data_IF_422859975120
#
_entry.id   IF_422859975120
#
_cell.length_a   1.000
_cell.length_b   1.000
_cell.length_c   1.000
_cell.angle_alpha   90.00
_cell.angle_beta   90.00
_cell.angle_gamma   90.00
#
_symmetry.space_group_name_H-M   'P 1'
#
loop_
_entity.id
_entity.type
_entity.pdbx_description
1 polymer ?
#
# COMPACT_ATOMS: atom_id res chain seq x y z
N UNK A 1 -7.16 32.19 4.51
CA UNK A 1 -6.13 31.42 5.37
C UNK A 1 -6.23 29.69 4.75
N UNK A 2 -4.91 29.50 4.09
CA UNK A 2 -5.18 28.30 4.14
C UNK A 2 -5.36 27.02 4.79
N UNK A 3 -5.61 26.54 4.53
CA UNK A 3 -6.10 25.14 5.62
C UNK A 3 -5.08 24.64 5.95
N UNK A 4 -4.82 24.43 7.69
CA UNK A 4 -3.63 23.35 7.77
C UNK A 4 -3.19 22.48 7.41
N UNK A 5 -2.67 21.62 7.32
CA UNK A 5 -2.35 20.36 6.91
C UNK A 5 -3.42 18.96 8.01
N UNK A 6 -3.78 19.77 9.35
CA UNK A 6 -4.77 18.79 10.01
C UNK A 6 -5.95 18.88 9.73
N UNK A 7 -6.38 20.27 9.22
CA UNK A 7 -7.78 20.64 8.40
C UNK A 7 -8.15 19.82 7.38
N UNK A 8 -6.75 19.40 6.60
CA UNK A 8 -6.90 18.85 5.22
C UNK A 8 -6.64 17.18 5.23
N UNK A 9 -6.85 16.68 6.35
CA UNK A 9 -5.98 15.69 6.85
C UNK A 9 -7.53 14.85 7.37
N UNK A 10 -9.02 15.91 7.03
CA UNK A 10 -9.98 15.19 7.57
C UNK A 10 -10.13 14.60 8.98
N UNK A 11 -9.08 13.78 9.73
CA UNK A 11 -8.91 12.84 10.71
C UNK A 11 -8.06 11.75 10.02
N UNK A 12 -7.78 11.79 8.63
CA UNK A 12 -6.64 10.75 9.15
C UNK A 12 -5.47 11.07 9.37
N UNK A 13 -4.36 9.67 9.77
CA UNK A 13 -3.49 10.30 10.98
C UNK A 13 -2.41 10.41 10.00
N UNK A 14 -1.98 11.95 10.24
CA UNK A 14 -0.41 12.20 9.68
C UNK A 14 0.79 12.32 10.23
N UNK A 15 1.01 12.37 11.20
CA UNK A 15 1.79 12.36 12.53
C UNK A 15 2.96 11.03 12.81
N UNK A 16 2.77 9.74 11.98
CA UNK A 16 3.21 8.54 11.83
C UNK A 16 3.69 8.15 10.45
N UNK A 17 4.52 8.08 9.24
CA UNK A 17 4.71 7.78 8.32
C UNK A 17 4.23 6.21 8.44
N UNK A 18 3.43 5.57 7.82
CA UNK A 18 3.13 4.49 7.28
C UNK A 18 4.19 3.57 6.24
N UNK A 19 4.12 2.02 6.61
CA UNK A 19 5.50 1.82 5.87
C UNK A 19 5.16 1.35 4.49
N UNK A 20 6.44 1.30 4.08
CA UNK A 20 6.66 1.26 2.37
C UNK A 20 6.30 -0.34 1.83
N UNK A 21 5.35 0.17 1.47
CA UNK A 21 4.57 -1.30 0.95
C UNK A 21 4.52 -1.64 -0.74
N UNK A 22 4.73 -3.25 -1.14
CA UNK A 22 4.04 -3.08 -2.44
C UNK A 22 3.16 -3.96 -2.33
N UNK A 23 1.99 -3.78 -2.85
CA UNK A 23 0.42 -4.73 -3.65
C UNK A 23 1.05 -4.74 -4.58
N UNK A 24 0.81 -6.19 -5.26
CA UNK A 24 1.07 -6.74 -6.21
C UNK A 24 -0.21 -6.96 -7.07
N UNK A 25 -1.63 -6.93 -6.07
CA UNK A 25 -2.89 -6.56 -6.44
C UNK A 25 -3.16 -5.47 -6.84
N UNK A 26 -2.45 -4.13 -6.98
CA UNK A 26 -2.67 -3.21 -7.94
C UNK A 26 -2.15 -3.25 -9.43
N UNK A 27 -1.54 -4.11 -9.39
CA UNK A 27 -0.92 -4.24 -11.38
C UNK A 27 -1.58 -4.59 -11.79
N UNK A 28 -2.34 -3.40 -12.95
CA UNK A 28 -2.98 -3.84 -14.01
C UNK A 28 -2.90 -5.28 -14.92
N UNK A 29 -1.64 -5.90 -15.08
CA UNK A 29 -1.67 -6.62 -15.98
C UNK A 29 -2.23 -8.18 -14.69
N UNK A 30 -1.98 -8.06 -13.70
CA UNK A 30 -2.21 -9.17 -12.83
C UNK A 30 -4.11 -8.87 -12.70
N UNK A 31 -4.27 -7.64 -12.26
CA UNK A 31 -6.17 -7.20 -12.63
C UNK A 31 -6.59 -7.68 -13.72
N UNK A 32 -6.12 -7.70 -14.81
CA UNK A 32 -6.44 -8.59 -16.17
C UNK A 32 -6.68 -10.10 -16.34
N UNK A 33 -5.34 -10.57 -15.64
CA UNK A 33 -5.32 -12.14 -15.60
C UNK A 33 -6.17 -12.87 -14.64
N UNK A 34 -6.73 -11.97 -13.11
CA UNK A 34 -7.66 -12.08 -12.74
C UNK A 34 -9.03 -12.25 -12.79
N UNK A 35 -9.35 -11.23 -14.06
CA UNK A 35 -10.52 -11.06 -14.50
C UNK A 35 -11.14 -12.14 -15.58
N UNK A 36 -9.65 -12.33 -16.31
CA UNK A 36 -9.80 -13.05 -17.48
C UNK A 36 -9.69 -14.88 -17.15
N UNK A 37 -9.70 -15.08 -15.47
CA UNK A 37 -9.68 -16.27 -14.98
C UNK A 37 -11.16 -16.26 -14.53
N UNK A 38 -11.86 -15.23 -14.11
CA UNK A 38 -13.18 -15.68 -13.69
C UNK A 38 -14.29 -15.23 -15.11
N UNK A 39 -13.56 -15.16 -16.44
CA UNK A 39 -14.43 -14.99 -17.32
C UNK A 39 -14.71 -13.81 -17.67
N UNK A 40 -13.99 -12.71 -17.32
CA UNK A 40 -14.23 -11.54 -17.97
C UNK A 40 -13.15 -10.96 -18.24
N UNK A 41 -13.19 -10.96 -19.91
CA UNK A 41 -11.99 -10.22 -20.85
C UNK A 41 -12.19 -8.73 -20.68
N UNK A 42 -10.87 -7.90 -20.74
CA UNK A 42 -11.04 -6.60 -20.54
C UNK A 42 -10.33 -6.21 -21.84
N UNK A 43 -10.29 -4.92 -22.30
CA UNK A 43 -8.64 -4.19 -22.94
C UNK A 43 -7.73 -4.21 -21.92
N UNK A 44 -6.70 -3.69 -22.73
CA UNK A 44 -5.19 -3.51 -22.23
C UNK A 44 -5.39 -2.20 -21.33
N UNK A 45 -5.27 -2.30 -20.21
CA UNK A 45 -5.39 -0.90 -19.51
C UNK A 45 -3.87 -0.12 -19.85
N UNK A 46 -3.97 1.04 -20.61
CA UNK A 46 -3.30 2.12 -20.86
C UNK A 46 -3.25 3.11 -19.99
N UNK A 47 -4.43 4.05 -19.05
CA UNK A 47 -4.78 4.73 -18.24
C UNK A 47 -4.76 4.63 -17.20
N UNK A 48 -3.71 5.37 -16.05
CA UNK A 48 -4.48 4.59 -14.69
C UNK A 48 -4.67 5.38 -13.68
N UNK A 49 -5.48 5.14 -12.31
CA UNK A 49 -4.88 5.92 -11.26
C UNK A 49 -5.25 5.50 -10.27
N UNK A 50 -4.29 6.14 -9.38
CA UNK A 50 -4.00 5.52 -8.13
C UNK A 50 -4.85 6.66 -7.21
N UNK A 51 -5.52 6.51 -6.51
CA UNK A 51 -6.50 7.71 -5.36
C UNK A 51 -5.26 7.19 -4.19
N UNK A 52 -5.32 7.94 -3.12
CA UNK A 52 -4.48 7.69 -2.32
C UNK A 52 -3.21 6.98 -2.30
N UNK A 53 -2.42 6.99 -3.12
CA UNK A 53 -0.83 6.13 -3.07
C UNK A 53 -0.38 6.17 -1.92
N UNK A 54 -0.45 6.53 -1.23
CA UNK A 54 0.36 6.62 0.32
C UNK A 54 1.76 6.89 -0.17
N UNK A 55 2.72 6.27 0.33
CA UNK A 55 4.15 6.47 -0.37
C UNK A 55 4.55 5.91 -1.65
N UNK A 56 3.56 5.51 -2.02
CA UNK A 56 3.44 5.05 -3.80
C UNK A 56 4.56 4.19 -4.67
N UNK A 57 4.61 3.16 -3.37
CA UNK A 57 5.99 2.21 -4.75
C UNK A 57 5.27 1.54 -5.20
N UNK A 58 3.77 1.20 -5.02
CA UNK A 58 3.40 0.34 -6.26
C UNK A 58 3.05 0.73 -7.49
N UNK A 59 2.53 1.95 -7.59
CA UNK A 59 2.50 3.59 -8.47
C UNK A 59 3.77 3.54 -9.25
N UNK A 60 4.97 3.63 -8.66
CA UNK A 60 6.15 3.98 -9.25
C UNK A 60 6.63 2.78 -9.79
N UNK A 61 6.56 1.56 -9.23
CA UNK A 61 6.93 0.46 -9.77
C UNK A 61 6.25 0.16 -11.28
N UNK A 62 4.60 0.25 -10.94
CA UNK A 62 4.10 0.10 -12.27
C UNK A 62 3.99 1.04 -12.93
N UNK A 63 4.56 2.45 -13.13
CA UNK A 63 4.60 3.11 -13.78
C UNK A 63 6.30 3.29 -14.88
N UNK A 64 7.42 2.83 -13.98
CA UNK A 64 8.76 2.29 -14.54
C UNK A 64 8.37 0.69 -15.30
N UNK A 65 8.22 -0.47 -14.52
CA UNK A 65 8.25 -1.60 -15.46
C UNK A 65 7.08 -1.50 -16.18
N UNK A 66 5.69 -1.32 -16.17
CA UNK A 66 4.81 -1.78 -16.83
C UNK A 66 4.54 -0.55 -17.72
N UNK A 67 3.51 -0.87 -18.62
CA UNK A 67 2.87 0.08 -20.24
C UNK A 67 2.01 1.05 -19.63
N UNK A 68 1.43 0.81 -18.90
CA UNK A 68 0.29 1.67 -18.41
C UNK A 68 0.59 3.16 -18.03
N UNK A 69 0.29 4.41 -18.68
CA UNK A 69 0.63 5.81 -17.48
C UNK A 69 -0.23 5.71 -16.28
N UNK A 70 0.24 6.66 -15.55
CA UNK A 70 -0.35 6.75 -14.21
C UNK A 70 -0.81 8.14 -13.78
N UNK A 71 -1.89 8.30 -12.76
CA UNK A 71 -1.73 9.47 -12.22
C UNK A 71 -2.19 9.13 -10.79
N UNK A 72 -1.90 10.10 -9.94
CA UNK A 72 -2.43 9.64 -8.73
C UNK A 72 -2.23 11.18 -7.74
N UNK A 73 -3.35 10.68 -6.46
CA UNK A 73 -3.22 12.11 -5.25
C UNK A 73 -2.44 11.26 -4.37
N UNK A 74 -1.61 12.33 -3.30
CA UNK A 74 -2.04 11.82 -2.17
C UNK A 74 -1.76 13.05 -1.13
N UNK A 75 -2.29 13.12 -0.16
CA UNK A 75 -2.85 15.00 0.41
C UNK A 75 -1.02 15.40 1.32
N UNK A 76 -0.45 14.12 1.15
CA UNK A 76 0.70 14.85 2.11
C UNK A 76 1.98 14.65 0.99
N UNK A 77 2.26 15.90 0.91
CA UNK A 77 3.64 16.45 -0.24
C UNK A 77 4.60 15.49 -0.25
N UNK A 78 5.19 14.88 0.78
CA UNK A 78 6.56 14.63 1.16
C UNK A 78 6.50 12.62 0.14
N UNK A 79 5.21 12.12 0.00
CA UNK A 79 4.89 11.35 -0.49
C UNK A 79 5.35 11.62 -1.76
N UNK A 80 4.47 12.39 -2.11
CA UNK A 80 4.63 13.27 -3.86
C UNK A 80 6.40 13.15 -4.37
N UNK A 81 7.09 13.97 -3.07
CA UNK A 81 8.57 13.98 -3.11
C UNK A 81 9.31 12.41 -3.46
N UNK A 82 8.95 11.32 -2.58
CA UNK A 82 9.13 10.27 -2.30
C UNK A 82 9.35 9.69 -3.75
N UNK A 83 7.83 9.58 -3.98
CA UNK A 83 7.59 8.70 -5.97
C UNK A 83 8.40 9.71 -7.13
N UNK A 84 8.40 11.18 -6.61
CA UNK A 84 8.91 11.77 -8.13
C UNK A 84 10.74 11.73 -7.95
N UNK A 85 11.65 11.15 -6.61
CA UNK A 85 12.64 11.02 -6.61
C UNK A 85 13.25 9.71 -7.07
N UNK A 86 12.21 9.08 -7.00
CA UNK A 86 12.19 7.35 -7.47
C UNK A 86 12.48 7.19 -8.73
N UNK A 87 11.65 7.63 -9.56
CA UNK A 87 10.96 7.63 -10.82
C UNK A 87 11.33 8.95 -11.63
N UNK A 88 12.80 9.80 -10.76
CA UNK A 88 12.87 10.76 -11.60
C UNK A 88 13.81 10.79 -12.71
N UNK A 89 13.65 11.16 -13.94
CA UNK A 89 14.18 10.95 -15.04
C UNK A 89 14.20 9.34 -15.63
N UNK A 90 13.79 8.25 -15.32
CA UNK A 90 13.31 7.35 -15.66
C UNK A 90 12.10 6.80 -16.42
N UNK A 91 10.95 7.96 -15.96
CA UNK A 91 9.61 7.84 -16.75
C UNK A 91 9.12 8.91 -16.74
N UNK A 92 8.33 9.46 -17.94
CA UNK A 92 7.32 10.62 -17.84
C UNK A 92 5.87 9.78 -17.74
N UNK A 93 5.74 8.50 -17.53
CA UNK A 93 4.53 8.05 -17.26
C UNK A 93 3.75 8.20 -15.86
N UNK A 94 3.78 9.41 -15.48
CA UNK A 94 3.78 9.32 -13.63
C UNK A 94 3.78 10.60 -13.60
N UNK A 95 2.36 10.97 -13.24
CA UNK A 95 1.73 12.22 -12.46
C UNK A 95 1.38 12.18 -11.34
N UNK A 96 2.18 12.58 -10.54
CA UNK A 96 1.64 12.65 -9.25
C UNK A 96 1.02 14.14 -8.74
N UNK A 97 0.52 14.30 -7.37
CA UNK A 97 0.16 15.67 -6.69
C UNK A 97 -0.16 15.70 -5.53
N UNK A 98 0.25 16.67 -4.27
CA UNK A 98 0.02 16.81 -2.88
C UNK A 98 -1.32 17.52 -3.11
N UNK A 99 -2.55 16.97 -3.22
CA UNK A 99 -3.73 16.93 -3.61
C UNK A 99 -4.78 15.89 -2.34
N UNK A 100 -6.06 16.86 -1.95
CA UNK A 100 -6.95 16.10 -1.36
C UNK A 100 -7.97 15.63 -2.14
N UNK A 101 -8.76 14.52 -1.99
CA UNK A 101 -9.87 13.60 -3.32
C UNK A 101 -10.44 14.81 -4.21
N UNK A 102 -10.71 15.86 -3.04
CA UNK A 102 -11.55 16.86 -3.43
C UNK A 102 -11.13 17.94 -4.44
N UNK A 103 -9.99 18.10 -4.59
CA UNK A 103 -8.96 19.02 -5.16
C UNK A 103 -8.30 18.15 -6.79
N UNK A 104 -8.51 16.77 -6.35
CA UNK A 104 -8.14 16.14 -7.36
C UNK A 104 -9.14 15.73 -8.31
N UNK A 105 -9.81 15.28 -7.98
CA UNK A 105 -11.55 14.50 -8.69
C UNK A 105 -12.44 16.28 -9.31
N UNK A 106 -11.60 17.46 -8.96
CA UNK A 106 -12.17 18.28 -9.33
C UNK A 106 -11.56 19.36 -10.84
N UNK A 107 -10.12 17.56 -11.14
CA UNK A 107 -9.54 18.43 -12.34
C UNK A 107 -10.15 18.15 -13.69
N UNK A 108 -9.96 19.50 -14.07
CA UNK A 108 -10.29 19.28 -15.68
C UNK A 108 -9.68 18.84 -16.82
N UNK A 109 -8.42 18.90 -16.75
CA UNK A 109 -7.10 18.03 -17.20
C UNK A 109 -7.15 16.41 -17.46
N UNK A 110 -8.07 16.08 -16.39
CA UNK A 110 -7.55 14.47 -16.27
C UNK A 110 -7.94 13.58 -17.40
N UNK A 111 -7.57 12.55 -17.72
CA UNK A 111 -7.80 11.39 -18.67
C UNK A 111 -9.14 10.54 -18.24
N UNK A 112 -9.70 10.06 -19.58
CA UNK A 112 -10.58 9.07 -18.88
C UNK A 112 -9.30 7.65 -18.60
N UNK A 113 -9.16 7.04 -17.44
CA UNK A 113 -8.80 5.49 -17.36
C UNK A 113 -9.57 4.56 -17.16
N UNK A 114 -8.39 3.54 -18.02
CA UNK A 114 -9.12 2.37 -17.88
C UNK A 114 -8.97 1.49 -16.75
N UNK A 115 -8.15 1.96 -15.57
CA UNK A 115 -7.77 1.14 -14.70
C UNK A 115 -8.16 2.53 -13.26
N UNK A 116 -8.98 2.10 -12.24
CA UNK A 116 -8.72 3.29 -10.88
C UNK A 116 -8.59 2.38 -9.81
N UNK A 117 -7.86 2.98 -9.07
CA UNK A 117 -7.60 1.99 -8.06
C UNK A 117 -7.86 2.95 -6.40
N UNK A 118 -7.89 1.98 -5.55
CA UNK A 118 -7.94 2.22 -4.14
C UNK A 118 -7.72 0.97 -3.21
N UNK A 119 -6.51 1.33 -2.45
CA UNK A 119 -5.65 0.91 -1.48
C UNK A 119 -5.97 1.20 -0.18
N UNK A 120 -6.63 0.08 0.66
CA UNK A 120 -6.53 1.27 1.95
C UNK A 120 -7.20 2.55 2.48
N UNK A 121 -7.62 2.46 1.01
CA UNK A 121 -8.21 4.20 1.19
C UNK A 121 -10.00 3.72 1.83
N UNK A 122 -10.60 3.00 1.16
CA UNK A 122 -12.12 3.34 1.04
C UNK A 122 -12.64 3.06 2.88
N UNK A 123 -12.31 2.43 3.57
CA UNK A 123 -13.04 2.19 4.95
C UNK A 123 -12.07 3.20 5.59
N UNK A 124 -11.54 4.18 5.23
CA UNK A 124 -10.41 5.08 5.97
C UNK A 124 -10.98 6.32 5.80
N UNK A 125 -12.00 6.68 4.78
CA UNK A 125 -12.02 8.22 4.38
C UNK A 125 -13.64 8.42 5.22
N UNK A 126 -14.15 9.71 4.93
CA UNK A 126 -15.50 10.17 5.42
C UNK A 126 -16.45 9.88 4.21
N UNK A 127 -17.63 9.93 4.53
CA UNK A 127 -18.77 9.63 3.67
C UNK A 127 -18.57 10.65 2.58
N UNK A 128 -18.17 12.25 2.79
CA UNK A 128 -18.36 13.45 1.53
C UNK A 128 -16.99 12.84 0.62
N UNK A 129 -16.09 12.50 1.34
CA UNK A 129 -14.96 12.19 0.54
C UNK A 129 -15.44 10.17 -0.44
N UNK A 130 -16.18 9.69 -0.04
CA UNK A 130 -16.88 8.86 -0.85
C UNK A 130 -17.88 8.92 -1.71
N UNK A 131 -18.48 9.95 -1.46
CA UNK A 131 -19.38 10.87 -2.64
C UNK A 131 -18.73 11.57 -3.56
N UNK A 132 -17.14 11.77 -3.40
CA UNK A 132 -16.47 13.13 -4.58
C UNK A 132 -15.92 11.78 -5.51
N UNK A 133 -15.82 10.40 -4.58
CA UNK A 133 -14.64 9.57 -5.42
C UNK A 133 -15.58 8.85 -6.52
N UNK A 134 -17.14 8.55 -5.92
CA UNK A 134 -18.16 7.90 -6.62
C UNK A 134 -18.49 8.97 -8.03
N UNK A 135 -18.73 10.31 -8.03
CA UNK A 135 -18.37 10.66 -8.86
C UNK A 135 -17.37 11.01 -9.50
N UNK A 136 -16.26 10.73 -9.05
CA UNK A 136 -15.38 11.11 -10.00
C UNK A 136 -14.88 9.49 -10.73
N UNK A 137 -15.21 8.41 -9.93
CA UNK A 137 -15.44 7.39 -11.09
C UNK A 137 -16.48 7.01 -12.16
N UNK A 138 -17.23 7.59 -11.72
CA UNK A 138 -18.62 7.72 -12.80
C UNK A 138 -18.42 8.31 -13.68
N UNK A 139 -17.89 9.81 -13.96
CA UNK A 139 -17.05 10.36 -15.14
C UNK A 139 -15.68 10.04 -15.59
N UNK A 140 -14.97 9.72 -14.79
CA UNK A 140 -13.49 9.16 -15.20
C UNK A 140 -13.00 7.96 -15.40
N UNK A 141 -14.04 6.57 -15.42
CA UNK A 141 -13.92 5.26 -15.80
C UNK A 141 -14.30 5.27 -17.25
N UNK A 142 -13.66 4.67 -17.99
CA UNK A 142 -13.92 4.08 -19.24
C UNK A 142 -15.16 3.38 -19.05
N UNK A 143 -15.52 3.00 -20.29
CA UNK A 143 -16.39 1.92 -20.02
C UNK A 143 -15.80 -0.02 -20.67
N UNK A 144 -15.88 -0.82 -20.20
CA UNK A 144 -15.05 -1.66 -19.93
C UNK A 144 -13.73 -1.42 -18.82
N UNK A 145 -13.75 -0.17 -18.31
CA UNK A 145 -12.51 -0.14 -17.27
C UNK A 145 -12.83 -0.76 -16.22
N UNK A 146 -11.36 -0.46 -15.10
CA UNK A 146 -11.51 -1.55 -14.10
C UNK A 146 -11.52 -0.38 -12.96
N UNK A 147 -12.25 -0.84 -11.33
CA UNK A 147 -12.11 -0.34 -10.40
C UNK A 147 -11.39 -1.69 -9.38
N UNK A 148 -10.65 -1.19 -8.69
CA UNK A 148 -9.85 -1.79 -7.76
C UNK A 148 -10.24 -0.99 -6.87
N UNK A 149 -10.87 -2.20 -5.55
CA UNK A 149 -11.07 -1.14 -4.27
C UNK A 149 -10.65 -2.33 -3.35
N UNK A 150 -9.88 -1.65 -2.20
CA UNK A 150 -9.70 -2.46 -0.81
C UNK A 150 -10.56 -1.91 0.49
N UNK A 151 -11.34 -2.60 0.98
CA UNK A 151 -11.73 -2.25 1.73
C UNK A 151 -12.05 -3.52 3.71
N UNK A 152 -12.49 -3.16 4.49
CA UNK A 152 -12.63 -4.10 5.96
C UNK A 152 -13.60 -4.45 6.08
N UNK A 153 -13.79 -5.46 6.00
CA UNK A 153 -15.43 -6.52 6.01
C UNK A 153 -15.56 -6.68 7.19
N UNK A 154 -17.03 -6.36 7.49
CA UNK A 154 -17.67 -6.29 8.99
C UNK A 154 -17.60 -7.37 9.30
N UNK A 155 -18.08 -8.19 9.04
CA UNK A 155 -18.25 -9.90 9.25
C UNK A 155 -16.77 -10.79 10.12
N UNK A 156 -15.84 -9.95 10.04
CA UNK A 156 -14.39 -9.91 10.53
C UNK A 156 -14.27 -9.24 11.56
N UNK A 157 -14.07 -8.33 11.17
CA UNK A 157 -13.83 -6.82 12.18
C UNK A 157 -15.10 -6.23 13.25
N UNK A 158 -16.13 -6.89 12.91
CA UNK A 158 -17.28 -6.46 14.05
C UNK A 158 -16.73 -6.75 15.74
N UNK A 159 -15.92 -7.52 15.79
CA UNK A 159 -15.39 -7.73 16.75
C UNK A 159 -14.68 -7.17 17.61
N UNK A 160 -13.81 -6.12 16.73
CA UNK A 160 -12.69 -5.26 17.25
C UNK A 160 -13.34 -3.74 17.44
N UNK A 161 -14.74 -3.53 17.09
CA UNK A 161 -15.36 -2.24 17.56
C UNK A 161 -15.50 -1.55 18.44
N UNK A 162 -15.56 -2.17 19.16
CA UNK A 162 -15.98 -2.04 20.85
C UNK A 162 -14.93 -1.50 21.71
N UNK A 163 -13.90 -2.46 21.20
CA UNK A 163 -12.08 -2.31 21.53
C UNK A 163 -11.63 -0.60 20.65
N UNK A 164 -11.59 -0.68 19.78
CA UNK A 164 -11.58 0.75 18.75
C UNK A 164 -12.18 1.66 19.17
N UNK A 165 -13.04 1.79 19.31
CA UNK A 165 -13.89 2.73 20.03
C UNK A 165 -13.92 3.24 21.17
N UNK A 166 -13.59 2.26 22.52
CA UNK A 166 -13.04 2.54 23.64
C UNK A 166 -11.61 3.80 23.55
N UNK A 167 -10.46 3.09 22.55
CA UNK A 167 -9.07 3.52 22.40
C UNK A 167 -9.26 4.85 21.79
N UNK A 168 -10.35 5.26 20.64
CA UNK A 168 -10.21 6.48 20.29
C UNK A 168 -11.11 7.14 21.25
N UNK A 169 -12.17 7.17 21.93
CA UNK A 169 -12.53 7.68 22.77
C UNK A 169 -11.96 8.51 24.06
N UNK A 170 -11.04 7.22 24.48
CA UNK A 170 -9.95 7.98 25.23
C UNK A 170 -8.98 8.52 24.90
N UNK A 171 -8.43 8.44 23.87
CA UNK A 171 -7.23 9.01 23.52
C UNK A 171 -7.75 10.43 23.01
N UNK A 172 -8.49 10.91 22.57
CA UNK A 172 -9.87 11.69 22.16
C UNK A 172 -10.02 12.76 23.23
N UNK A 173 -9.80 12.10 24.77
CA UNK A 173 -10.02 13.19 25.72
C UNK A 173 -9.38 14.08 25.78
N UNK A 174 -10.11 15.76 26.21
CA UNK A 174 -9.77 16.80 26.27
C UNK A 174 -8.61 17.24 27.19
N UNK A 175 -8.25 16.48 28.27
CA UNK A 175 -6.98 16.31 29.49
C UNK A 175 -5.85 15.64 28.51
N UNK A 176 -6.14 14.49 27.19
CA UNK A 176 -4.62 14.01 26.89
C UNK A 176 -4.35 14.86 25.26
N UNK A 177 -5.12 16.21 25.25
CA UNK A 177 -4.39 16.85 23.85
C UNK A 177 -3.73 17.34 23.52
N UNK A 178 -2.97 17.83 24.82
CA UNK A 178 -1.54 18.43 24.93
C UNK A 178 -0.44 17.69 24.58
N UNK A 179 -1.05 16.38 24.48
CA UNK A 179 0.24 15.12 24.59
C UNK A 179 0.23 14.57 22.89
N UNK A 180 1.14 14.17 22.59
CA UNK A 180 1.82 13.56 21.25
C UNK A 180 0.50 12.15 20.77
N UNK A 181 0.50 11.92 19.49
CA UNK A 181 -0.42 10.97 19.67
C UNK A 181 -0.11 9.55 19.57
N UNK A 182 1.14 9.32 19.47
CA UNK A 182 1.84 7.66 20.49
C UNK A 182 1.66 7.63 22.06
N UNK A 183 1.81 9.24 22.91
CA UNK A 183 1.34 8.80 24.26
C UNK A 183 -0.20 8.66 24.60
N UNK A 184 -1.25 9.52 23.62
CA UNK A 184 -2.22 9.41 23.44
C UNK A 184 -2.86 7.95 23.21
N UNK A 185 -1.87 7.12 22.18
CA UNK A 185 -2.20 5.87 22.23
C UNK A 185 -2.18 4.86 23.36
N UNK A 186 -0.35 5.81 23.93
CA UNK A 186 -0.47 4.19 24.89
C UNK A 186 -1.38 4.46 26.55
N UNK A 187 -1.40 5.57 26.75
CA UNK A 187 -2.45 6.17 27.70
C UNK A 187 -4.00 5.50 27.11
N UNK A 188 -4.45 5.10 25.90
CA UNK A 188 -5.67 4.68 25.60
C UNK A 188 -5.41 3.50 26.15
N UNK A 189 -4.16 2.76 25.78
CA UNK A 189 -3.75 1.39 25.87
C UNK A 189 -3.81 0.94 27.34
N UNK A 190 -3.56 1.49 27.99
CA UNK A 190 -3.23 1.74 29.55
C UNK A 190 -4.50 1.23 30.45
N UNK A 191 -5.55 2.36 29.86
CA UNK A 191 -6.64 2.66 30.22
C UNK A 191 -7.97 1.41 29.67
N UNK A 192 -7.65 1.11 28.58
CA UNK A 192 -8.16 -0.67 28.20
C UNK A 192 -7.63 -2.03 29.18
N UNK A 193 -6.35 -1.46 29.78
CA UNK A 193 -5.90 -3.03 30.05
C UNK A 193 -6.76 -2.41 31.64
N UNK A 194 -6.74 -1.66 32.27
CA UNK A 194 -7.31 -0.92 33.21
C UNK A 194 -8.80 -2.00 33.44
N UNK A 195 -9.67 -1.40 32.87
CA UNK A 195 -10.77 -2.25 32.18
C UNK A 195 -10.74 -3.32 32.59
N UNK A 196 -9.68 -4.20 31.67
CA UNK A 196 -9.83 -5.50 31.66
C UNK A 196 -9.65 -6.42 33.46
N UNK A 197 -8.29 -5.43 33.88
CA UNK A 197 -7.46 -5.88 35.20
C UNK A 197 -8.97 -5.32 36.45
N UNK A 198 -10.11 -4.56 36.22
CA UNK A 198 -11.10 -4.10 37.24
C UNK A 198 -12.19 -5.19 36.79
N UNK A 199 -12.27 -5.82 35.88
CA UNK A 199 -13.49 -6.33 35.18
C UNK A 199 -14.51 -5.42 35.04
N UNK A 200 -14.48 -4.16 34.21
CA UNK A 200 -15.18 -3.51 34.17
C UNK A 200 -16.16 -3.75 32.41
N UNK A 201 -17.27 -2.87 32.28
CA UNK A 201 -17.63 -2.66 31.29
C UNK A 201 -17.17 -1.98 30.03
N UNK A 202 -16.59 -2.36 28.97
CA UNK A 202 -17.24 -3.14 27.89
C UNK A 202 -16.64 -4.25 27.95
N UNK A 203 -15.26 -4.99 28.73
CA UNK A 203 -14.42 -5.84 29.00
C UNK A 203 -14.98 -6.92 29.37
N UNK A 204 -15.99 -6.76 30.48
CA UNK A 204 -17.31 -7.90 31.25
C UNK A 204 -17.83 -8.22 30.61
N UNK A 205 -18.44 -7.46 29.42
CA UNK A 205 -19.61 -7.90 28.81
C UNK A 205 -19.62 -8.14 27.18
N UNK A 206 -17.92 -8.10 27.27
CA UNK A 206 -17.67 -8.75 25.86
C UNK A 206 -16.21 -9.19 26.06
N UNK A 207 -15.84 -10.52 25.82
CA UNK A 207 -15.02 -11.19 25.58
C UNK A 207 -14.45 -11.53 24.77
N UNK A 208 -14.33 -10.56 23.61
CA UNK A 208 -14.09 -10.26 22.45
C UNK A 208 -12.99 -8.94 22.93
N UNK A 209 -12.99 -8.37 23.34
CA UNK A 209 -12.53 -6.81 23.54
C UNK A 209 -11.02 -7.14 24.59
N UNK A 210 -10.71 -8.11 25.44
CA UNK A 210 -9.86 -8.58 25.82
C UNK A 210 -8.82 -9.42 25.21
N UNK A 211 -9.46 -9.55 24.02
CA UNK A 211 -8.60 -10.86 23.42
C UNK A 211 -8.07 -10.23 22.28
N UNK A 212 -8.40 -9.12 21.66
CA UNK A 212 -8.27 -7.95 20.94
C UNK A 212 -7.03 -7.04 21.49
N UNK A 213 -7.10 -6.48 22.94
CA UNK A 213 -6.30 -5.72 23.33
C UNK A 213 -5.02 -6.47 23.41
N UNK A 214 -5.02 -8.31 23.99
CA UNK A 214 -4.03 -8.84 23.94
C UNK A 214 -3.28 -8.92 22.85
N UNK A 215 -3.68 -9.25 22.03
CA UNK A 215 -3.13 -8.95 20.47
C UNK A 215 -2.23 -7.83 20.09
N UNK A 216 -3.16 -6.41 20.24
CA UNK A 216 -3.02 -5.11 19.81
C UNK A 216 -1.40 -4.79 20.82
N UNK A 217 -1.32 -5.03 21.93
CA UNK A 217 -0.81 -4.32 22.75
C UNK A 217 1.05 -4.46 22.95
N UNK A 218 1.18 -4.99 21.61
CA UNK A 218 2.27 -5.63 21.14
C UNK A 218 2.78 -4.62 19.92
N UNK A 219 1.62 -4.42 19.52
CA UNK A 219 1.86 -3.75 18.26
C UNK A 219 2.91 -2.33 17.77
N UNK A 220 3.29 -1.81 16.90
CA UNK A 220 4.16 -0.16 16.81
C UNK A 220 2.89 0.62 17.03
N UNK A 221 3.50 1.92 17.49
CA UNK A 221 2.46 2.52 17.62
C UNK A 221 2.00 3.32 16.61
N UNK A 222 2.77 3.56 15.18
CA UNK A 222 2.19 3.83 13.91
C UNK A 222 1.70 2.72 13.15
N UNK A 223 1.18 1.48 13.57
CA UNK A 223 0.82 0.57 12.74
C UNK A 223 -0.84 0.55 13.81
N UNK A 224 -1.11 1.12 15.03
CA UNK A 224 -2.06 1.18 15.60
C UNK A 224 -2.83 2.48 15.39
N UNK A 225 -2.00 3.41 15.06
CA UNK A 225 -2.83 4.65 14.61
C UNK A 225 -3.08 4.31 13.47
N UNK A 226 -2.64 3.91 12.51
CA UNK A 226 -2.88 3.58 10.51
C UNK A 226 -4.75 2.57 11.05
N UNK A 227 -4.22 2.19 11.80
CA UNK A 227 -5.48 0.78 11.69
C UNK A 227 -6.55 0.75 12.75
N UNK A 228 -6.39 1.69 13.80
CA UNK A 228 -7.51 1.92 14.95
C UNK A 228 -7.91 3.43 15.43
N UNK A 229 -6.49 4.13 15.04
CA UNK A 229 -7.41 5.94 15.24
C UNK A 229 -7.27 6.85 14.21
N UNK A 230 -7.15 6.34 13.12
CA UNK A 230 -7.99 7.40 12.34
C UNK A 230 -9.57 7.65 12.35
N UNK A 231 -10.13 8.95 12.35
CA UNK A 231 -11.42 9.10 12.31
C UNK A 231 -12.58 8.18 11.88
N UNK A 232 -12.48 8.37 10.81
CA UNK A 232 -13.18 7.77 10.07
C UNK A 232 -12.95 5.70 10.06
N UNK A 233 -13.78 5.41 9.85
CA UNK A 233 -13.37 3.63 9.86
C UNK A 233 -14.83 3.38 9.64
N UNK A 234 -15.10 2.48 8.72
CA UNK A 234 -16.54 2.26 7.91
C UNK A 234 -16.39 0.41 7.62
N UNK A 235 -17.28 -0.11 8.38
CA UNK A 235 -16.83 -1.72 7.63
C UNK A 235 -17.80 -2.04 6.88
N UNK A 236 -17.34 -2.67 5.34
CA UNK A 236 -18.74 -2.98 4.73
C UNK A 236 -18.46 -4.32 4.37
N UNK A 237 -19.73 -4.88 4.31
CA UNK A 237 -20.19 -6.18 3.47
C UNK A 237 -19.91 -6.19 2.01
N UNK A 238 -20.41 -7.41 1.26
CA UNK A 238 -20.24 -7.25 -0.23
C UNK A 238 -21.67 -6.56 -1.05
N UNK A 239 -22.46 -6.60 0.15
CA UNK A 239 -23.99 -6.02 -0.43
C UNK A 239 -23.77 -4.51 0.25
N UNK A 240 -23.32 -3.23 0.57
CA UNK A 240 -23.19 -2.87 0.62
C UNK A 240 -21.98 -1.89 -0.17
N UNK A 241 -20.95 -2.77 -0.81
CA UNK A 241 -20.37 -2.17 -2.24
C UNK A 241 -21.11 -2.38 -3.28
N UNK A 242 -21.81 -3.68 -3.41
CA UNK A 242 -22.66 -3.78 -4.56
C UNK A 242 -24.07 -2.39 -4.50
N UNK A 243 -23.65 -2.07 -3.68
CA UNK A 243 -25.32 -0.56 -3.42
C UNK A 243 -24.51 0.61 -3.48
N UNK A 244 -23.32 0.70 -3.58
CA UNK A 244 -22.68 1.68 -4.02
C UNK A 244 -22.02 1.43 -5.78
N UNK A 245 -21.42 0.38 -5.69
CA UNK A 245 -21.44 0.48 -7.43
C UNK A 245 -22.05 0.14 -8.45
N UNK A 246 -22.89 -0.31 -8.20
CA UNK A 246 -24.48 -1.02 -8.99
C UNK A 246 -24.85 -0.16 -9.83
N UNK A 247 -24.97 0.89 -9.15
CA UNK A 247 -25.79 2.37 -9.88
C UNK A 247 -24.61 2.76 -10.62
N UNK A 248 -23.73 2.91 -10.27
CA UNK A 248 -22.85 3.37 -11.18
C UNK A 248 -22.40 2.41 -12.67
N UNK A 249 -23.29 1.40 -13.02
CA UNK A 249 -22.67 0.77 -14.35
C UNK A 249 -22.05 -0.46 -13.91
N UNK A 250 -21.13 -0.25 -12.94
CA UNK A 250 -20.00 -1.56 -12.06
C UNK A 250 -20.83 -2.66 -12.06
N UNK A 251 -20.09 -3.75 -12.26
CA UNK A 251 -20.18 -4.96 -12.21
C UNK A 251 -19.35 -5.78 -11.10
N UNK A 252 -19.61 -6.34 -10.60
CA UNK A 252 -18.40 -7.06 -9.79
C UNK A 252 -17.79 -8.10 -10.59
N UNK A 253 -16.29 -8.51 -10.69
CA UNK A 253 -15.60 -9.30 -11.30
C UNK A 253 -15.06 -9.98 -10.97
N UNK A 254 -14.20 -9.85 -9.60
CA UNK A 254 -13.52 -10.68 -8.77
C UNK A 254 -12.70 -10.22 -8.12
N UNK A 255 -12.15 -11.34 -7.10
CA UNK A 255 -11.42 -10.71 -5.63
C UNK A 255 -10.21 -10.97 -6.36
N UNK A 256 -9.34 -9.81 -6.37
CA UNK A 256 -8.24 -9.54 -6.83
C UNK A 256 -6.79 -10.08 -6.00
N UNK A 257 -6.76 -10.66 -5.05
CA UNK A 257 -6.30 -12.00 -4.71
C UNK A 257 -7.24 -13.17 -3.86
N UNK A 258 -6.91 -14.15 -4.63
CA UNK A 258 -7.62 -15.45 -3.81
C UNK A 258 -6.99 -16.05 -3.08
N UNK A 259 -8.17 -16.11 -2.11
CA UNK A 259 -7.30 -16.90 -0.40
C UNK A 259 -8.47 -17.15 0.28
N UNK A 260 -8.03 -18.34 1.50
CA UNK A 260 -9.40 -19.34 1.69
C UNK A 260 -10.03 -17.65 2.58
N UNK A 261 -11.10 -18.86 2.72
CA UNK A 261 -12.49 -17.79 3.10
C UNK A 261 -12.35 -17.01 4.68
N UNK A 262 -12.56 -15.73 4.39
CA UNK A 262 -12.49 -14.89 5.98
C UNK A 262 -11.49 -13.73 5.89
N UNK A 263 -10.62 -13.41 5.09
CA UNK A 263 -10.16 -12.04 4.90
C UNK A 263 -10.92 -11.07 5.57
N UNK A 264 -10.16 -10.50 6.75
CA UNK A 264 -10.94 -9.27 7.26
C UNK A 264 -10.95 -8.09 6.04
N UNK A 265 -9.91 -8.03 4.99
CA UNK A 265 -9.56 -7.14 3.77
C UNK A 265 -9.62 -7.54 2.78
N UNK A 266 -10.68 -7.07 1.65
CA UNK A 266 -11.02 -8.06 1.04
C UNK A 266 -10.34 -6.78 -0.31
N UNK A 267 -10.03 -6.96 -1.51
CA UNK A 267 -9.46 -6.78 -2.60
C UNK A 267 -10.29 -6.82 -3.67
N UNK A 268 -11.27 -5.99 -4.38
CA UNK A 268 -12.13 -6.46 -5.28
C UNK A 268 -11.99 -5.72 -6.51
N UNK A 269 -12.11 -6.56 -7.77
CA UNK A 269 -12.12 -5.86 -8.71
C UNK A 269 -13.66 -6.07 -9.46
N UNK A 270 -14.07 -4.71 -9.78
CA UNK A 270 -15.32 -4.33 -10.50
C UNK A 270 -15.17 -3.24 -11.96
N UNK A 271 -15.86 -4.49 -12.80
CA UNK A 271 -15.73 -3.59 -14.33
C UNK A 271 -16.88 -2.64 -14.49
N UNK A 272 -16.87 -1.82 -15.41
CA UNK A 272 -17.58 -1.31 -16.14
C UNK A 272 -18.55 -1.39 -17.04
N UNK A 273 -19.68 -1.99 -17.14
CA UNK A 273 -20.57 -2.41 -18.09
C UNK A 273 -21.24 -0.85 -18.86
N UNK A 274 -21.42 -0.06 -18.34
CA UNK A 274 -22.13 1.04 -18.81
C UNK A 274 -21.48 2.36 -18.71
N UNK A 275 -22.34 3.04 -20.06
CA UNK A 275 -22.12 4.16 -20.11
C UNK A 275 -21.60 5.22 -18.72
N UNK A 276 -21.00 6.61 -18.53
CA UNK A 276 -21.42 7.37 -17.86
C UNK A 276 -22.80 8.10 -17.26
N UNK A 277 -22.90 8.29 -16.08
CA UNK A 277 -24.50 9.12 -15.84
C UNK A 277 -24.39 10.17 -16.42
N UNK A 278 -23.47 10.69 -15.84
CA UNK A 278 -22.56 12.07 -16.33
C UNK A 278 -21.93 12.34 -17.38
N UNK A 279 -21.70 12.45 -18.81
CA UNK A 279 -21.14 12.72 -20.08
C UNK A 279 -19.92 13.54 -19.59
N UNK A 280 -18.50 13.59 -19.53
CA UNK A 280 -17.77 14.62 -19.61
C UNK A 280 -16.72 14.45 -21.18
N UNK A 281 -16.67 16.37 -21.43
CA UNK A 281 -16.08 16.26 -22.94
C UNK A 281 -14.59 15.16 -23.04
N UNK A 282 -14.48 14.72 -24.11
CA UNK A 282 -13.34 14.12 -24.24
C UNK A 282 -12.09 15.24 -24.05
N UNK A 283 -11.09 14.79 -23.14
CA UNK A 283 -10.03 15.40 -23.36
C UNK A 283 -8.85 15.22 -24.70
N UNK A 284 -8.57 15.83 -24.97
CA UNK A 284 -7.44 15.32 -26.52
C UNK A 284 -6.80 14.46 -25.98
N UNK A 285 -6.18 13.27 -26.58
CA UNK A 285 -5.88 12.09 -26.54
C UNK A 285 -4.25 12.68 -26.74
N UNK A 286 -3.28 12.43 -25.60
CA UNK A 286 -2.00 12.36 -26.26
C UNK A 286 -1.42 11.57 -26.64
N UNK A 287 -0.48 11.58 -27.71
CA UNK A 287 -0.45 10.27 -28.63
C UNK A 287 0.80 9.27 -27.36
N UNK A 288 0.24 7.99 -27.22
CA UNK A 288 0.84 7.02 -27.20
C UNK A 288 1.91 6.35 -28.02
N UNK A 289 3.20 7.24 -27.50
CA UNK A 289 4.21 6.60 -29.16
C UNK A 289 4.58 5.28 -28.47
N UNK A 290 4.94 4.38 -29.95
CA UNK A 290 5.57 3.26 -29.69
C UNK A 290 6.93 3.68 -29.60
N UNK A 291 7.47 3.30 -28.29
CA UNK A 291 8.98 3.25 -27.53
C UNK A 291 9.10 2.04 -27.48
N UNK A 292 10.39 1.75 -28.58
CA UNK A 292 11.56 0.87 -28.29
C UNK A 292 13.25 0.77 -27.78
N UNK A 293 12.89 -0.23 -26.77
CA UNK A 293 13.70 -0.63 -26.14
C UNK A 293 14.96 0.07 -25.61
N UNK A 294 14.61 0.56 -24.13
CA UNK A 294 15.31 1.02 -23.27
C UNK A 294 14.98 0.51 -21.96
N UNK A 295 14.23 -0.41 -22.39
CA UNK A 295 13.30 -0.70 -20.80
C UNK A 295 14.19 -1.70 -19.64
N UNK A 296 15.56 -2.05 -20.05
CA UNK A 296 16.36 -2.59 -18.73
C UNK A 296 16.87 -1.59 -17.84
N UNK A 297 17.63 -0.80 -18.63
CA UNK A 297 18.34 0.24 -18.01
C UNK A 297 17.95 1.29 -17.04
N UNK A 298 16.14 1.40 -17.70
CA UNK A 298 15.40 2.00 -16.54
C UNK A 298 14.79 1.57 -15.73
N UNK A 299 14.79 0.24 -15.69
CA UNK A 299 14.32 -0.23 -14.86
C UNK A 299 15.58 -0.99 -13.51
N UNK A 300 16.87 -1.39 -14.16
CA UNK A 300 18.20 -1.73 -13.66
C UNK A 300 18.42 -0.04 -12.78
N UNK A 301 18.33 0.97 -12.94
CA UNK A 301 18.55 2.54 -12.66
C UNK A 301 17.34 2.35 -11.17
N UNK A 302 16.07 2.42 -11.59
CA UNK A 302 14.84 2.08 -10.49
C UNK A 302 15.55 1.01 -9.61
N UNK A 303 15.78 -0.32 -10.17
CA UNK A 303 16.45 -1.32 -8.61
C UNK A 303 17.52 -0.78 -8.30
N UNK A 304 18.48 0.22 -8.29
CA UNK A 304 19.65 0.78 -8.11
C UNK A 304 18.92 1.96 -7.22
N UNK A 305 18.46 2.42 -6.78
CA UNK A 305 17.34 3.52 -6.10
C UNK A 305 16.70 2.39 -4.90
N UNK A 306 15.96 1.66 -5.48
CA UNK A 306 15.18 0.86 -4.30
C UNK A 306 16.39 0.14 -3.45
N UNK A 307 17.48 -0.72 -3.72
CA UNK A 307 18.58 -0.98 -3.22
C UNK A 307 19.28 0.05 -2.33
N UNK A 308 19.38 1.01 -2.61
CA UNK A 308 19.87 2.40 -1.84
C UNK A 308 19.18 2.42 -0.62
N UNK A 309 17.87 2.76 -0.92
CA UNK A 309 16.68 3.15 0.47
C UNK A 309 16.31 1.88 1.18
N UNK A 310 16.85 0.35 0.59
CA UNK A 310 16.58 -0.28 1.07
C UNK A 310 17.68 -0.46 2.68
N UNK A 311 18.87 0.28 2.61
CA UNK A 311 19.60 0.01 3.44
C UNK A 311 19.26 0.99 4.50
N UNK A 312 18.19 1.86 4.82
CA UNK A 312 17.45 2.63 5.44
C UNK A 312 15.73 2.26 5.85
N UNK A 313 15.20 1.06 4.73
CA UNK A 313 13.71 0.82 4.90
C UNK A 313 13.81 -0.46 5.04
N UNK A 314 13.49 -1.33 6.37
CA UNK A 314 13.50 -2.48 6.45
C UNK A 314 12.12 -3.16 6.44
N UNK A 315 11.03 -2.64 5.86
CA UNK A 315 9.86 -2.85 5.64
C UNK A 315 10.46 -2.83 3.59
N UNK A 316 11.25 -2.61 2.97
CA UNK A 316 11.50 -3.01 1.57
C UNK A 316 11.63 -4.26 1.08
N UNK A 317 11.05 -5.11 0.06
CA UNK A 317 11.26 -6.28 0.18
C UNK A 317 11.25 -6.16 -1.30
N UNK A 318 10.77 -5.45 -2.21
CA UNK A 318 10.53 -5.76 -3.65
C UNK A 318 10.99 -5.28 -4.76
N UNK A 319 11.70 -5.72 -5.93
CA UNK A 319 12.29 -5.24 -6.75
C UNK A 319 11.34 -4.82 -8.22
N UNK A 320 11.60 -4.11 -9.16
CA UNK A 320 10.72 -3.99 -10.16
C UNK A 320 10.98 -5.01 -11.23
N UNK A 321 10.41 -5.66 -12.12
CA UNK A 321 10.54 -6.66 -13.13
C UNK A 321 10.00 -6.34 -14.08
N UNK A 322 11.14 -6.09 -15.24
CA UNK A 322 10.60 -6.19 -16.76
C UNK A 322 9.58 -7.17 -17.57
N UNK A 323 9.88 -8.48 -17.07
CA UNK A 323 9.09 -9.50 -16.88
C UNK A 323 7.37 -9.78 -16.84
N UNK A 324 7.35 -8.98 -15.61
CA UNK A 324 6.13 -8.93 -15.11
C UNK A 324 5.58 -7.62 -15.25
N UNK A 325 5.96 -6.73 -15.70
CA UNK A 325 5.18 -4.97 -15.72
C UNK A 325 5.09 -5.04 -14.52
N UNK A 326 5.59 -5.30 -13.30
CA UNK A 326 5.47 -4.81 -11.97
C UNK A 326 6.57 -5.53 -11.12
N UNK A 327 6.22 -6.01 -9.49
CA UNK A 327 7.41 -5.94 -8.44
C UNK A 327 7.65 -7.23 -8.15
N UNK A 328 8.42 -7.98 -7.95
CA UNK A 328 8.56 -9.11 -7.22
C UNK A 328 9.24 -8.84 -5.95
N UNK A 329 8.21 -9.68 -5.28
CA UNK A 329 8.79 -9.61 -3.77
C UNK A 329 9.80 -11.09 -3.56
N UNK A 330 11.64 -10.20 -2.76
CA UNK A 330 12.42 -11.00 -2.62
C UNK A 330 12.61 -10.65 -1.23
N UNK A 331 12.16 -10.23 -0.52
CA UNK A 331 12.82 -10.05 0.97
C UNK A 331 13.70 -8.60 0.86
N UNK A 332 13.72 -8.43 2.33
CA UNK A 332 14.86 -7.28 2.89
C UNK A 332 15.98 -7.71 2.62
N UNK A 333 16.45 -8.63 3.47
CA UNK A 333 17.84 -9.03 3.21
C UNK A 333 18.32 -9.42 1.95
N UNK A 334 17.45 -9.83 1.15
CA UNK A 334 18.06 -10.22 0.13
C UNK A 334 18.19 -9.42 -1.00
N UNK A 335 17.26 -7.97 -0.74
CA UNK A 335 17.95 -6.97 -1.05
C UNK A 335 18.92 -6.21 -0.79
N UNK A 336 19.48 -6.25 0.94
CA UNK A 336 20.70 -5.69 1.09
C UNK A 336 22.11 -6.52 0.62
N UNK A 337 21.41 -8.21 0.30
CA UNK A 337 22.72 -8.74 -0.64
C UNK A 337 23.05 -8.19 -1.45
N UNK A 338 22.20 -8.30 -2.29
CA UNK A 338 21.98 -7.47 -4.19
C UNK A 338 22.69 -6.48 -4.10
N UNK A 339 22.24 -5.02 -3.02
CA UNK A 339 23.12 -3.75 -3.14
C UNK A 339 24.15 -3.94 -2.64
N UNK A 340 25.10 -4.92 -1.80
CA UNK A 340 26.27 -5.02 -1.24
C UNK A 340 26.87 -5.56 -2.82
N UNK A 341 26.14 -6.70 -3.25
CA UNK A 341 27.26 -7.13 -4.39
C UNK A 341 27.01 -5.86 -5.62
N UNK A 342 26.04 -5.30 -6.07
CA UNK A 342 26.30 -4.09 -6.94
C UNK A 342 26.86 -3.36 -6.23
N UNK A 343 27.35 -2.65 -4.91
CA UNK A 343 28.53 -2.28 -4.45
C UNK A 343 30.16 -2.74 -4.71
N UNK A 344 30.67 -3.74 -5.32
CA UNK A 344 31.33 -4.28 -5.62
C UNK A 344 31.73 -5.64 -4.52
N UNK A 345 30.38 -6.14 -3.72
CA UNK A 345 31.30 -7.31 -2.80
C UNK A 345 31.21 -8.66 -3.53
N UNK A 346 32.21 -9.33 -4.38
CA UNK A 346 31.90 -10.32 -5.00
C UNK A 346 31.94 -11.63 -4.06
N UNK A 347 32.23 -11.79 -3.43
CA UNK A 347 31.64 -13.05 -2.66
C UNK A 347 30.76 -13.20 -1.16
N UNK A 348 30.35 -14.48 -1.08
CA UNK A 348 29.38 -14.38 -0.02
C UNK A 348 29.89 -13.47 1.50
N UNK A 349 31.25 -13.90 1.57
CA UNK A 349 31.87 -13.69 2.52
C UNK A 349 31.43 -12.01 3.20
N UNK A 350 31.76 -11.29 2.36
CA UNK A 350 31.46 -10.12 1.97
C UNK A 350 30.53 -9.29 1.70
N UNK A 351 29.48 -10.10 1.04
CA UNK A 351 28.57 -9.87 1.01
C UNK A 351 27.23 -9.56 2.32
N UNK A 352 27.42 -11.33 3.27
CA UNK A 352 26.99 -11.44 4.39
C UNK A 352 27.66 -10.65 5.18
N UNK A 353 28.89 -9.73 5.50
CA UNK A 353 29.47 -8.79 6.38
C UNK A 353 28.65 -7.38 5.83
N UNK A 354 28.23 -6.84 4.98
CA UNK A 354 27.53 -5.78 4.69
C UNK A 354 26.68 -5.88 5.14
N UNK A 355 25.96 -6.88 4.70
CA UNK A 355 24.14 -7.16 5.06
C UNK A 355 24.10 -7.22 6.81
N UNK A 356 25.26 -7.99 7.61
CA UNK A 356 25.47 -7.74 9.18
C UNK A 356 25.50 -6.21 9.85
N UNK A 357 26.80 -5.88 9.20
CA UNK A 357 26.46 -3.89 9.17
C UNK A 357 25.54 -3.61 9.24
N UNK A 358 24.33 -3.46 8.18
CA UNK A 358 23.48 -2.86 7.76
C UNK A 358 22.43 -3.30 9.01
N UNK A 359 21.97 -4.33 9.75
CA UNK A 359 21.16 -5.12 10.47
C UNK A 359 22.08 -4.56 11.95
N UNK A 360 22.80 -4.34 12.10
CA UNK A 360 23.74 -4.07 13.23
C UNK A 360 23.70 -2.33 13.52
N UNK A 361 23.65 -1.37 12.15
CA UNK A 361 23.48 -0.13 12.01
C UNK A 361 21.82 0.14 12.16
N UNK A 362 21.08 -0.36 11.60
CA UNK A 362 19.50 -0.34 12.41
C UNK A 362 19.21 -1.16 13.31
N UNK A 363 19.92 -1.61 14.68
CA UNK A 363 19.20 -2.74 15.36
C UNK A 363 18.23 -3.64 14.93
N UNK A 364 18.06 -3.89 14.12
CA UNK A 364 17.62 -4.63 13.87
C UNK A 364 18.30 -6.72 13.94
N UNK A 365 17.08 -6.82 14.90
CA UNK A 365 17.25 -8.20 14.93
C UNK A 365 17.50 -9.44 13.96
N UNK A 366 18.66 -10.18 13.64
CA UNK A 366 18.54 -11.53 12.64
C UNK A 366 17.11 -12.29 13.44
N UNK A 367 16.51 -12.39 12.07
CA UNK A 367 15.49 -13.28 12.56
C UNK A 367 15.41 -14.73 11.47
N UNK A 368 14.90 -15.91 11.95
CA UNK A 368 15.44 -17.10 11.01
C UNK A 368 14.16 -17.47 11.51
N UNK A 369 13.08 -18.66 10.45
CA UNK A 369 12.49 -19.63 11.26
C UNK A 369 11.46 -18.70 12.23
N UNK A 370 11.28 -17.44 12.06
CA UNK A 370 10.74 -16.94 13.28
C UNK A 370 11.01 -17.08 14.79
N UNK A 371 12.50 -17.23 14.88
CA UNK A 371 13.12 -17.06 15.61
C UNK A 371 14.46 -15.84 15.97
N UNK A 372 14.45 -15.51 16.95
CA UNK A 372 15.80 -14.41 17.04
C UNK A 372 16.94 -14.70 16.82
N UNK A 373 17.74 -14.33 16.68
CA UNK A 373 19.48 -15.13 16.47
C UNK A 373 20.36 -14.73 17.13
N UNK A 374 20.90 -15.36 17.82
CA UNK A 374 21.37 -14.62 19.39
C UNK A 374 23.17 -15.18 19.33
N UNK A 375 23.06 -16.19 18.29
CA UNK A 375 24.59 -16.65 17.92
C UNK A 375 25.01 -16.02 16.92
N UNK A 376 25.99 -15.67 17.18
CA UNK A 376 27.18 -14.74 15.92
C UNK A 376 27.56 -15.80 15.21
N UNK A 377 27.83 -16.86 15.65
CA UNK A 377 28.64 -17.83 14.43
C UNK A 377 26.55 -18.47 13.53
N UNK A 378 26.23 -18.69 14.38
CA UNK A 378 25.24 -19.01 13.96
C UNK A 378 24.17 -17.89 12.59
N UNK A 379 24.17 -16.68 13.39
CA UNK A 379 23.88 -15.38 12.41
C UNK A 379 25.04 -15.21 11.00
N UNK A 380 26.15 -15.69 11.39
CA UNK A 380 27.11 -15.26 10.26
C UNK A 380 26.99 -16.10 9.28
N UNK A 381 26.37 -17.38 9.35
CA UNK A 381 26.41 -18.62 8.33
C UNK A 381 25.59 -18.42 8.03
N UNK A 382 24.21 -18.49 8.36
CA UNK A 382 22.74 -18.20 8.21
C UNK A 382 23.12 -16.56 6.80
N UNK A 383 23.42 -15.86 7.25
CA UNK A 383 23.71 -14.70 6.05
C UNK A 383 24.66 -15.01 5.01
N UNK A 384 25.77 -15.66 5.30
CA UNK A 384 26.86 -16.85 4.34
C UNK A 384 25.66 -17.45 3.22
N UNK A 385 24.99 -18.07 3.91
CA UNK A 385 24.34 -19.34 2.85
C UNK A 385 23.58 -18.41 1.97
N UNK A 386 22.77 -17.30 2.50
CA UNK A 386 21.73 -16.46 1.98
C UNK A 386 22.60 -16.20 1.01
N UNK A 387 23.95 -15.42 1.11
CA UNK A 387 24.66 -14.93 0.00
C UNK A 387 25.46 -15.39 -0.98
N UNK A 388 25.23 -16.96 -0.67
CA UNK A 388 26.20 -18.04 -1.69
C UNK A 388 24.42 -17.89 -2.73
N UNK A 389 22.98 -18.34 -2.03
CA UNK A 389 21.78 -18.29 -3.01
C UNK A 389 22.06 -17.06 -3.94
N UNK A 390 21.99 -15.61 -3.00
CA UNK A 390 21.93 -14.82 -4.29
C UNK A 390 23.15 -14.66 -5.34
N UNK A 391 24.59 -15.11 -4.77
CA UNK A 391 25.52 -15.13 -6.03
C UNK A 391 25.00 -15.99 -7.13
N UNK A 392 24.42 -17.26 -6.61
CA UNK A 392 24.53 -18.64 -7.65
C UNK A 392 22.90 -17.85 -8.01
N UNK A 393 21.70 -17.34 -7.91
CA UNK A 393 20.93 -16.42 -9.14
C UNK A 393 21.66 -16.20 -9.74
N UNK A 394 22.77 -14.96 -9.24
CA UNK A 394 22.96 -13.65 -10.22
C UNK A 394 23.91 -14.12 -11.42
N UNK A 395 24.95 -15.53 -11.03
CA UNK A 395 25.32 -16.28 -12.19
C UNK A 395 24.74 -16.78 -13.13
N UNK A 396 24.02 -17.36 -12.39
CA UNK A 396 22.36 -18.35 -13.06
C UNK A 396 21.73 -18.07 -14.18
N UNK A 397 21.73 -16.58 -13.80
CA UNK A 397 20.77 -15.56 -14.58
C UNK A 397 21.71 -15.15 -15.26
N UNK A 398 22.84 -14.52 -15.55
CA UNK A 398 23.94 -14.61 -16.13
C UNK A 398 23.95 -15.68 -17.48
N UNK A 399 23.53 -16.62 -17.41
CA UNK A 399 23.78 -18.05 -18.07
C UNK A 399 22.40 -17.78 -19.49
N UNK A 400 21.37 -17.51 -18.40
CA UNK A 400 20.16 -17.55 -19.21
C UNK A 400 18.89 -16.01 -18.59
N UNK A 401 19.39 -15.17 -19.83
CA UNK A 401 18.44 -14.04 -19.53
C UNK A 401 19.19 -12.60 -19.51
#
# INVERSE_FOLDING_TARGET
MTPSMRDRAEGYVTELPYTLGYYPELDPLRARETLARAGVEIAPIRRACELGFGRGLSLAIHAVAGDAEWWGNDMLPRHVEEVQTLTRGLTNRIHVSAETFAEFCARDDLPIFDFIAMHGVWSWISQSNRDVIQEFIDRQLAVGGVLYVSYNVRKVWASVVPLREFLVATASRPELNAKSLPDRIEAALVAAQHIVACDLPPARDDPAFEKHLRKIRHQSKAYLAHEYFNRDWVLFDETDMAATFEPLGLKYGAQAKSGNKESGFRRDLWVREQAPRVPRAPVAEGSVENYVIVERAKIDEFNARLLQRALDEPYLSTLASPATGGGVELGWRTLLALGAHRAGACDATSIAASVTATLARLGHPLVHEGAVIKDSQEAAAILHREAEGVIREIEGAGVVG
#
